data_IF_241665999220
#
_entry.id   IF_241665999220
#
_cell.length_a   1.000
_cell.length_b   1.000
_cell.length_c   1.000
_cell.angle_alpha   90.00
_cell.angle_beta   90.00
_cell.angle_gamma   90.00
#
_symmetry.space_group_name_H-M   'P 1'
#
loop_
_entity.id
_entity.type
_entity.pdbx_description
1 polymer ?
#
# COMPACT_ATOMS: atom_id res chain seq x y z
N UNK A 1 3.10 21.52 -2.55
CA UNK A 1 1.86 19.87 -2.73
C UNK A 1 2.98 18.85 -2.69
N UNK A 2 3.20 18.12 -1.94
CA UNK A 2 3.69 16.92 -1.88
C UNK A 2 3.73 15.74 -3.15
N UNK A 3 4.62 15.83 -4.26
CA UNK A 3 4.72 15.46 -5.35
C UNK A 3 4.24 13.97 -5.10
N UNK A 4 4.24 13.18 -4.71
CA UNK A 4 4.47 11.69 -4.44
C UNK A 4 3.75 10.76 -5.55
N UNK A 5 4.31 9.48 -6.05
CA UNK A 5 4.02 8.36 -7.12
C UNK A 5 3.29 7.68 -6.90
N UNK A 6 2.14 7.34 -7.03
CA UNK A 6 1.98 6.02 -6.54
C UNK A 6 1.28 5.32 -7.67
N UNK A 7 2.04 3.96 -7.14
CA UNK A 7 1.62 2.85 -7.69
C UNK A 7 0.86 1.66 -7.48
N UNK A 8 0.38 0.86 -7.77
CA UNK A 8 -0.76 0.15 -8.02
C UNK A 8 0.31 -1.26 -8.48
N UNK A 9 0.70 -1.97 -7.59
CA UNK A 9 1.14 -3.56 -7.50
C UNK A 9 0.43 -4.69 -6.69
N UNK A 10 -0.43 -5.18 -7.30
CA UNK A 10 -1.14 -5.83 -6.84
C UNK A 10 -0.41 -7.33 -6.57
N UNK A 11 0.53 -7.41 -7.61
CA UNK A 11 1.28 -8.59 -7.70
C UNK A 11 2.31 -8.86 -6.23
N UNK A 12 2.62 -7.60 -5.65
CA UNK A 12 3.32 -7.68 -4.73
C UNK A 12 2.47 -7.93 -3.36
N UNK A 13 1.10 -7.93 -3.48
CA UNK A 13 0.18 -8.02 -2.56
C UNK A 13 0.00 -9.50 -2.04
N UNK A 14 0.17 -10.68 -3.46
CA UNK A 14 -0.35 -11.80 -2.90
C UNK A 14 1.45 -12.69 -3.39
N UNK A 15 2.14 -12.15 -4.03
CA UNK A 15 3.14 -13.12 -4.20
C UNK A 15 4.09 -12.59 -3.56
N UNK A 16 4.24 -11.96 -2.78
CA UNK A 16 5.00 -11.65 -1.69
C UNK A 16 5.20 -12.57 -0.66
N UNK A 17 6.63 -13.43 -0.07
CA UNK A 17 6.92 -14.20 1.01
C UNK A 17 6.34 -13.50 2.62
N UNK A 18 6.21 -14.16 3.47
CA UNK A 18 5.85 -14.17 4.74
C UNK A 18 6.85 -13.01 5.33
N UNK A 19 6.64 -11.86 5.91
CA UNK A 19 7.35 -11.21 6.29
C UNK A 19 8.40 -11.79 7.57
N UNK A 20 9.23 -11.50 8.54
CA UNK A 20 10.13 -12.48 9.31
C UNK A 20 9.30 -11.58 10.57
N UNK A 21 8.70 -12.10 11.57
CA UNK A 21 8.60 -11.92 12.99
C UNK A 21 9.90 -10.71 13.51
N UNK A 22 9.88 -9.83 13.63
CA UNK A 22 10.86 -8.47 14.01
C UNK A 22 10.69 -8.63 15.26
N UNK A 23 11.57 -8.51 16.62
CA UNK A 23 11.09 -8.43 18.04
C UNK A 23 12.02 -7.89 18.60
N UNK A 24 13.27 -7.19 17.67
CA UNK A 24 14.22 -6.05 17.99
C UNK A 24 15.10 -5.30 16.85
N UNK A 25 16.07 -4.06 17.39
CA UNK A 25 16.53 -3.99 16.10
C UNK A 25 18.17 -4.53 16.00
N UNK A 26 18.61 -5.29 17.31
CA UNK A 26 19.03 -6.26 17.35
C UNK A 26 19.30 -7.43 17.35
N UNK A 27 18.43 -8.08 16.77
CA UNK A 27 17.82 -9.51 16.32
C UNK A 27 18.72 -10.25 15.60
N UNK A 28 19.45 -11.22 16.42
CA UNK A 28 20.96 -11.64 15.96
C UNK A 28 20.17 -12.17 14.39
N UNK A 29 21.16 -12.32 13.68
CA UNK A 29 20.84 -13.39 12.37
C UNK A 29 20.59 -14.96 12.80
N UNK A 30 19.74 -15.54 11.86
CA UNK A 30 19.07 -17.02 11.96
C UNK A 30 19.09 -17.65 10.91
N UNK A 31 20.41 -18.36 10.79
CA UNK A 31 20.43 -19.60 9.85
C UNK A 31 19.26 -20.68 9.35
N UNK A 32 18.64 -20.36 10.51
CA UNK A 32 17.01 -21.42 10.64
C UNK A 32 16.15 -20.70 9.13
N UNK A 33 15.91 -19.40 9.54
CA UNK A 33 15.14 -18.96 9.06
C UNK A 33 15.15 -18.73 7.17
N UNK A 34 14.48 -18.06 6.27
CA UNK A 34 14.75 -17.34 5.14
C UNK A 34 16.31 -16.71 5.22
N UNK A 35 17.30 -16.51 4.37
CA UNK A 35 18.38 -15.76 3.65
C UNK A 35 18.78 -16.01 2.80
N UNK A 36 19.59 -14.69 2.33
CA UNK A 36 20.10 -14.91 0.66
C UNK A 36 21.25 -15.76 0.96
N UNK A 37 21.88 -16.41 1.63
CA UNK A 37 23.18 -17.59 1.37
C UNK A 37 22.01 -18.54 0.65
N UNK A 38 20.64 -18.52 0.70
CA UNK A 38 19.96 -19.83 0.07
C UNK A 38 19.15 -19.30 -1.10
N UNK A 39 19.50 -18.69 -1.60
CA UNK A 39 18.97 -17.66 -3.07
C UNK A 39 19.53 -19.06 -3.79
N UNK A 40 18.37 -18.99 -5.25
CA UNK A 40 18.81 -20.24 -6.42
C UNK A 40 20.02 -19.84 -7.12
N UNK A 41 20.64 -20.52 -7.72
CA UNK A 41 21.67 -19.75 -8.47
C UNK A 41 21.26 -18.56 -10.07
N UNK A 42 19.99 -18.75 -10.55
CA UNK A 42 19.38 -18.29 -11.56
C UNK A 42 18.76 -16.63 -10.81
N UNK A 43 18.95 -16.69 -9.57
CA UNK A 43 18.52 -15.21 -8.88
C UNK A 43 19.76 -14.58 -8.78
N UNK A 44 21.06 -15.17 -8.94
CA UNK A 44 22.22 -14.87 -8.79
C UNK A 44 22.69 -13.66 -10.20
N UNK A 45 22.80 -12.23 -10.45
CA UNK A 45 22.68 -11.14 -11.49
C UNK A 45 24.39 -11.22 -11.85
N UNK A 46 25.25 -10.83 -10.56
CA UNK A 46 26.46 -11.17 -10.68
C UNK A 46 27.70 -10.66 -9.34
N UNK A 47 28.82 -11.32 -9.28
CA UNK A 47 29.36 -10.75 -8.33
C UNK A 47 30.58 -9.58 -8.18
N UNK A 48 30.33 -9.36 -7.51
CA UNK A 48 31.35 -7.83 -7.95
C UNK A 48 32.62 -7.77 -6.80
N UNK A 49 32.80 -8.94 -5.68
CA UNK A 49 34.03 -8.89 -5.32
C UNK A 49 35.02 -9.59 -6.13
N UNK A 50 36.37 -9.21 -5.50
CA UNK A 50 37.61 -10.03 -5.75
C UNK A 50 37.77 -11.28 -4.54
N UNK A 51 38.07 -12.62 -4.98
CA UNK A 51 38.07 -13.71 -4.39
C UNK A 51 37.53 -14.12 -3.13
N UNK A 52 38.37 -12.75 -2.39
CA UNK A 52 37.65 -12.98 -0.60
C UNK A 52 36.21 -12.10 -0.27
N UNK A 53 35.70 -11.41 -1.15
CA UNK A 53 34.23 -10.72 -1.15
C UNK A 53 33.51 -11.44 -1.75
N UNK A 54 32.75 -11.87 -0.98
CA UNK A 54 31.16 -12.70 -1.38
C UNK A 54 30.07 -11.48 -1.14
N UNK A 55 30.16 -10.44 -2.59
CA UNK A 55 29.61 -9.41 -2.84
C UNK A 55 28.59 -9.70 -3.81
N UNK A 56 27.56 -9.68 -3.60
CA UNK A 56 26.44 -9.97 -4.70
C UNK A 56 25.38 -9.40 -5.19
N UNK A 57 25.00 -8.67 -6.21
CA UNK A 57 23.51 -8.30 -6.83
C UNK A 57 22.63 -9.41 -7.48
N UNK A 58 21.74 -9.59 -6.49
CA UNK A 58 20.48 -10.87 -7.12
C UNK A 58 19.05 -10.01 -7.44
N UNK A 59 18.54 -10.54 -7.77
CA UNK A 59 17.21 -10.57 -8.31
C UNK A 59 16.11 -10.52 -7.40
N UNK A 60 15.60 -9.24 -7.08
CA UNK A 60 14.56 -8.96 -5.83
C UNK A 60 13.36 -10.29 -6.53
N UNK A 61 12.84 -11.44 -6.32
CA UNK A 61 11.59 -12.16 -6.17
C UNK A 61 10.01 -11.57 -6.34
N UNK A 62 10.63 -10.28 -5.19
CA UNK A 62 9.74 -9.61 -4.99
C UNK A 62 9.39 -7.93 -5.30
N UNK A 63 9.45 -8.01 -6.33
CA UNK A 63 9.87 -6.41 -7.18
C UNK A 63 9.23 -5.66 -6.55
N UNK A 64 9.57 -4.13 -6.80
CA UNK A 64 8.67 -2.81 -6.28
C UNK A 64 8.62 -2.14 -7.91
N UNK A 65 9.93 -1.96 -8.46
CA UNK A 65 9.76 -1.78 -10.13
C UNK A 65 10.78 -2.36 -10.43
N UNK A 66 10.76 -2.17 -12.16
CA UNK A 66 11.63 -2.51 -13.10
C UNK A 66 13.11 -2.95 -12.30
N UNK A 67 13.91 -4.06 -13.11
CA UNK A 67 15.08 -4.30 -12.66
C UNK A 67 15.12 -4.12 -10.84
N UNK A 68 14.14 -4.62 -10.06
CA UNK A 68 14.24 -4.34 -8.32
C UNK A 68 15.78 -6.04 -8.19
N UNK A 69 16.70 -5.18 -8.03
CA UNK A 69 17.85 -6.09 -7.33
C UNK A 69 17.85 -5.91 -6.11
N UNK A 70 19.01 -6.50 -5.40
CA UNK A 70 19.38 -6.70 -3.80
C UNK A 70 21.27 -6.61 -4.15
N UNK A 71 21.64 -5.80 -3.11
CA UNK A 71 22.80 -5.85 -3.06
C UNK A 71 22.74 -6.44 -1.85
N UNK A 72 23.92 -7.34 -1.90
CA UNK A 72 24.22 -8.86 -0.89
C UNK A 72 25.57 -8.65 -0.05
N UNK A 73 26.46 -7.37 0.24
CA UNK A 73 27.46 -6.95 1.16
C UNK A 73 28.15 -8.11 1.77
N UNK A 74 29.42 -8.72 1.72
CA UNK A 74 29.88 -10.07 2.65
C UNK A 74 28.64 -10.75 2.54
N UNK A 75 27.77 -11.64 1.92
CA UNK A 75 26.55 -12.59 2.02
C UNK A 75 26.76 -13.29 2.56
N UNK A 76 28.44 -14.28 2.36
CA UNK A 76 28.64 -15.56 3.22
C UNK A 76 29.38 -15.11 4.71
N UNK A 77 29.30 -13.72 5.16
CA UNK A 77 29.14 -13.45 6.58
C UNK A 77 28.06 -13.59 7.30
N UNK A 78 27.17 -13.66 6.58
CA UNK A 78 25.56 -14.03 7.59
C UNK A 78 25.20 -12.84 8.36
N UNK A 79 25.48 -11.59 7.96
CA UNK A 79 25.25 -10.17 8.63
C UNK A 79 24.12 -10.07 9.39
N UNK A 80 23.62 -9.76 10.16
CA UNK A 80 22.47 -9.10 10.61
C UNK A 80 21.91 -7.71 9.35
N UNK A 81 20.80 -7.66 9.39
CA UNK A 81 20.44 -6.60 8.73
C UNK A 81 20.45 -5.45 9.15
N UNK A 82 21.73 -4.86 9.75
CA UNK A 82 21.93 -3.97 9.92
C UNK A 82 23.47 -3.10 9.39
N UNK A 83 23.77 -2.09 9.12
CA UNK A 83 24.43 -1.17 8.17
C UNK A 83 25.95 -1.36 8.95
N UNK A 84 26.63 -2.14 7.91
CA UNK A 84 28.19 -1.55 7.85
C UNK A 84 28.94 -0.61 7.62
N UNK A 85 29.49 0.14 7.63
CA UNK A 85 30.85 1.45 7.14
C UNK A 85 31.06 0.93 5.81
N UNK A 86 31.42 -0.48 5.40
CA UNK A 86 31.12 -1.64 3.99
C UNK A 86 30.34 -1.71 3.38
N UNK A 87 29.20 -1.82 3.89
CA UNK A 87 27.73 -2.10 3.04
C UNK A 87 27.60 -0.66 2.50
N UNK A 88 27.36 0.09 3.27
CA UNK A 88 27.22 2.03 3.11
C UNK A 88 27.92 2.02 1.70
N UNK A 89 29.66 1.61 1.99
CA UNK A 89 30.69 2.56 0.82
C UNK A 89 29.87 1.62 -0.41
N UNK A 90 30.09 0.17 -0.23
CA UNK A 90 29.40 -0.68 -1.27
C UNK A 90 27.85 0.10 -1.94
N UNK A 91 27.14 0.53 -1.19
CA UNK A 91 26.03 0.74 -1.90
C UNK A 91 26.14 2.35 -2.28
N UNK A 92 27.07 2.91 -1.97
CA UNK A 92 27.40 4.71 -3.01
C UNK A 92 28.35 4.42 -3.99
N UNK A 93 29.26 3.37 -3.89
CA UNK A 93 30.17 3.17 -5.11
C UNK A 93 29.53 2.33 -5.95
N UNK A 94 28.46 1.28 -6.11
CA UNK A 94 27.83 0.65 -7.38
C UNK A 94 26.80 2.08 -7.60
N UNK A 95 26.27 2.86 -6.57
CA UNK A 95 25.41 3.59 -7.40
C UNK A 95 25.83 4.92 -8.63
N UNK A 96 27.08 5.12 -7.59
CA UNK A 96 28.11 5.95 -8.34
C UNK A 96 28.72 5.82 -9.60
N UNK A 97 28.73 4.30 -9.85
CA UNK A 97 28.91 3.85 -10.62
C UNK A 97 27.92 3.51 -12.10
N UNK A 98 26.99 4.14 -11.83
CA UNK A 98 25.71 3.99 -12.62
C UNK A 98 25.63 5.51 -13.35
N UNK A 99 25.34 5.91 -14.69
CA UNK A 99 24.93 6.66 -15.05
C UNK A 99 23.53 7.11 -15.24
N UNK A 100 23.03 6.13 -14.92
CA UNK A 100 21.29 5.96 -14.65
C UNK A 100 20.90 7.54 -13.60
N UNK A 101 19.82 8.31 -14.05
CA UNK A 101 19.09 9.36 -13.45
C UNK A 101 18.20 8.34 -12.59
N UNK A 102 17.92 7.16 -13.05
CA UNK A 102 16.51 6.52 -12.69
C UNK A 102 16.77 5.50 -11.49
N UNK A 103 18.37 4.79 -11.43
CA UNK A 103 18.68 4.36 -10.36
C UNK A 103 18.28 4.86 -8.55
N UNK A 104 17.98 4.20 -7.49
CA UNK A 104 17.57 4.42 -6.60
C UNK A 104 18.22 3.34 -5.41
N UNK A 105 19.00 4.00 -4.55
CA UNK A 105 19.41 2.57 -3.19
C UNK A 105 18.57 2.82 -1.77
N UNK A 106 18.15 1.70 -1.63
CA UNK A 106 16.99 1.95 -0.66
C UNK A 106 17.48 0.79 0.64
N UNK A 107 17.60 1.16 2.03
CA UNK A 107 17.41 -0.31 2.72
C UNK A 107 16.53 0.65 4.29
N UNK A 108 16.02 -0.62 4.62
CA UNK A 108 14.88 -0.54 5.83
C UNK A 108 15.91 -1.60 6.96
N UNK A 109 15.74 -0.69 8.21
CA UNK A 109 16.35 -1.46 9.12
C UNK A 109 15.32 -2.65 9.90
N UNK A 110 15.72 -3.38 10.65
CA UNK A 110 14.72 -4.48 11.55
C UNK A 110 13.20 -3.94 11.68
N UNK A 111 13.42 -3.03 12.49
CA UNK A 111 12.37 -2.10 12.97
C UNK A 111 11.71 -1.12 12.65
N UNK A 112 12.49 -0.95 11.17
CA UNK A 112 11.69 0.29 10.17
C UNK A 112 11.50 -0.57 8.86
N UNK A 113 10.46 -1.34 9.16
CA UNK A 113 10.18 -2.24 8.02
C UNK A 113 11.09 -3.39 7.21
N UNK A 114 11.81 -3.98 7.68
CA UNK A 114 12.61 -5.07 6.84
C UNK A 114 11.53 -6.01 6.90
N UNK A 115 11.97 -7.17 5.82
CA UNK A 115 11.42 -8.43 6.10
C UNK A 115 12.45 -9.46 6.08
N UNK A 116 13.35 -9.25 6.03
CA UNK A 116 14.28 -10.45 5.93
C UNK A 116 15.60 -9.62 6.91
N UNK A 117 16.02 -10.26 7.97
CA UNK A 117 17.45 -10.48 8.73
C UNK A 117 18.54 -10.97 8.12
N UNK A 118 18.94 -10.41 7.27
CA UNK A 118 20.26 -10.76 6.44
C UNK A 118 20.44 -9.52 5.72
N UNK A 119 21.57 -9.17 5.76
CA UNK A 119 22.36 -7.61 5.36
C UNK A 119 22.15 -7.56 4.16
N UNK A 120 21.21 -6.48 3.31
CA UNK A 120 20.89 -6.36 2.01
C UNK A 120 20.41 -4.64 1.66
N UNK A 121 21.05 -4.46 0.95
CA UNK A 121 20.44 -3.42 0.30
C UNK A 121 19.54 -3.48 -1.04
N UNK A 122 18.72 -2.42 -1.30
CA UNK A 122 17.18 -2.58 -2.24
C UNK A 122 18.45 -1.57 -3.53
N UNK A 123 17.46 -2.16 -4.88
CA UNK A 123 18.32 -1.21 -6.22
C UNK A 123 17.23 -1.17 -6.91
N UNK A 124 16.37 -0.16 -7.43
CA UNK A 124 15.53 -0.26 -8.43
C UNK A 124 15.45 1.12 -9.24
N UNK A 125 14.74 0.99 -10.75
CA UNK A 125 15.14 2.48 -11.05
C UNK A 125 13.63 2.57 -11.70
N UNK A 126 13.62 4.24 -10.70
CA UNK A 126 12.10 4.60 -10.30
C UNK A 126 11.95 5.79 -12.04
N UNK A 127 11.53 5.40 -13.02
CA UNK A 127 11.62 6.51 -14.09
C UNK A 127 10.85 7.34 -14.18
N UNK A 128 10.75 8.44 -12.63
CA UNK A 128 9.71 9.43 -12.23
C UNK A 128 11.26 9.97 -11.02
N UNK A 129 10.64 11.88 -11.97
CA UNK A 129 11.15 12.56 -10.62
C UNK A 129 10.33 12.99 -9.41
N UNK A 130 11.41 12.81 -8.25
CA UNK A 130 10.94 12.86 -7.18
C UNK A 130 11.24 14.19 -6.14
N UNK A 131 10.19 14.92 -5.43
CA UNK A 131 10.25 15.88 -4.63
C UNK A 131 11.82 16.52 -3.97
N UNK A 132 12.23 15.05 -3.38
CA UNK A 132 13.01 14.57 -2.80
C UNK A 132 14.56 15.45 -3.80
N UNK A 133 14.61 14.84 -4.87
CA UNK A 133 15.57 15.31 -5.19
C UNK A 133 16.31 16.35 -5.97
N UNK A 134 15.39 17.67 -5.79
CA UNK A 134 15.15 19.21 -6.10
C UNK A 134 14.79 19.59 -4.79
N UNK A 135 14.04 19.04 -3.81
CA UNK A 135 13.60 20.65 -2.19
C UNK A 135 15.06 20.82 -1.68
N UNK A 136 14.29 21.83 -0.80
CA UNK A 136 15.53 22.83 -0.26
C UNK A 136 15.25 22.01 1.27
N UNK A 137 16.53 21.99 1.55
CA UNK A 137 17.56 21.40 3.07
C UNK A 137 17.93 22.17 3.60
N UNK A 138 17.70 22.89 4.63
CA UNK A 138 17.87 23.46 5.89
C UNK A 138 19.79 23.06 6.31
N UNK A 139 20.51 24.03 6.12
CA UNK A 139 21.72 23.33 6.94
C UNK A 139 21.64 23.08 8.14
N UNK A 140 22.37 22.54 8.99
CA UNK A 140 22.26 22.15 10.25
C UNK A 140 24.35 22.30 11.06
N UNK A 141 24.99 21.29 10.98
CA UNK A 141 26.43 21.10 11.08
C UNK A 141 27.20 20.26 10.07
N UNK A 142 28.08 20.85 9.89
CA UNK A 142 29.04 20.51 9.15
C UNK A 142 28.08 20.26 7.59
N UNK A 143 28.27 18.81 6.70
CA UNK A 143 28.03 18.54 5.50
C UNK A 143 26.63 18.14 5.91
N UNK A 144 25.91 17.84 7.37
CA UNK A 144 24.54 17.47 7.81
C UNK A 144 23.77 18.84 7.61
N UNK A 145 22.50 18.49 6.73
CA UNK A 145 21.37 19.00 6.55
C UNK A 145 20.20 18.38 7.23
N UNK A 146 18.78 19.18 7.07
CA UNK A 146 17.84 19.02 7.61
C UNK A 146 16.94 18.84 6.28
N UNK A 147 15.82 17.49 6.50
CA UNK A 147 14.62 17.98 5.69
C UNK A 147 13.53 18.30 6.30
N UNK A 148 13.17 19.83 6.39
CA UNK A 148 12.25 20.16 7.69
C UNK A 148 10.62 20.43 7.24
N UNK A 149 11.01 21.03 5.64
CA UNK A 149 10.09 21.25 4.73
C UNK A 149 8.86 20.17 4.22
N UNK A 150 8.92 18.83 4.65
CA UNK A 150 8.38 17.80 3.82
C UNK A 150 7.36 16.58 5.54
N UNK A 151 6.80 16.14 4.91
CA UNK A 151 6.24 14.90 6.24
C UNK A 151 6.37 14.35 6.83
N UNK A 152 7.81 13.49 6.40
CA UNK A 152 8.55 12.64 7.32
C UNK A 152 10.26 13.85 7.28
N UNK A 153 10.53 14.36 8.73
CA UNK A 153 11.70 14.63 8.70
C UNK A 153 12.76 14.13 9.13
N UNK A 154 14.19 14.44 8.16
CA UNK A 154 15.19 13.64 7.80
C UNK A 154 16.42 14.42 8.21
N UNK A 155 17.47 13.49 8.86
CA UNK A 155 18.89 14.10 8.13
C UNK A 155 19.20 13.85 6.61
N UNK A 156 19.84 14.74 6.16
CA UNK A 156 19.97 14.43 4.95
C UNK A 156 22.11 15.07 4.58
N UNK A 157 22.50 14.23 4.00
CA UNK A 157 24.01 15.08 3.17
C UNK A 157 24.04 14.82 1.79
N UNK A 158 24.35 15.56 1.32
CA UNK A 158 24.58 16.25 0.29
C UNK A 158 26.22 16.01 -0.31
N UNK A 159 26.49 15.17 -1.64
CA UNK A 159 28.07 14.48 -2.01
C UNK A 159 28.43 15.93 -2.64
N UNK A 160 27.84 16.89 -2.88
CA UNK A 160 27.99 18.60 -3.21
C UNK A 160 28.93 19.23 -1.46
N UNK A 161 28.69 18.91 -0.87
CA UNK A 161 28.66 19.26 0.77
C UNK A 161 29.76 18.66 1.33
N UNK A 162 30.66 17.65 0.87
CA UNK A 162 32.17 16.44 1.08
C UNK A 162 33.13 16.70 0.06
N UNK A 163 34.24 16.56 0.55
CA UNK A 163 35.39 16.41 -0.35
C UNK A 163 36.01 14.95 -1.16
N UNK A 164 35.10 13.75 -0.73
CA UNK A 164 35.16 12.90 -1.63
C UNK A 164 34.22 11.47 -0.85
N UNK A 165 34.22 10.43 -1.69
CA UNK A 165 33.02 9.20 -1.58
C UNK A 165 33.51 8.76 0.16
N UNK A 166 34.28 8.89 0.61
CA UNK A 166 35.19 8.34 2.06
C UNK A 166 34.27 9.32 3.02
N UNK A 167 34.22 10.57 3.00
CA UNK A 167 33.83 11.66 3.61
C UNK A 167 32.28 11.13 3.45
N UNK A 168 31.63 11.19 2.51
CA UNK A 168 30.24 11.16 2.41
C UNK A 168 29.98 9.75 3.41
N UNK A 169 30.23 9.10 2.80
CA UNK A 169 30.38 7.87 3.59
C UNK A 169 30.31 7.85 5.18
N UNK A 170 31.47 8.38 5.57
CA UNK A 170 31.91 8.70 6.83
C UNK A 170 30.81 9.61 7.41
N UNK A 171 30.04 10.87 7.27
CA UNK A 171 28.99 11.01 7.84
C UNK A 171 27.97 10.73 7.74
N UNK A 172 27.42 10.04 6.74
CA UNK A 172 26.15 9.07 6.75
C UNK A 172 26.42 8.46 7.82
N UNK A 173 27.71 7.06 7.94
CA UNK A 173 27.33 5.80 8.95
C UNK A 173 27.88 6.54 10.19
N UNK A 174 28.46 7.57 10.44
CA UNK A 174 27.95 8.77 11.95
C UNK A 174 26.78 8.59 12.84
N UNK A 175 25.79 9.04 11.21
CA UNK A 175 24.31 9.19 12.08
C UNK A 175 23.78 7.64 11.99
N UNK A 176 24.07 6.80 10.89
CA UNK A 176 23.47 5.75 11.15
C UNK A 176 24.06 4.80 12.10
N UNK A 177 25.44 4.81 12.26
CA UNK A 177 26.05 4.15 13.96
C UNK A 177 25.00 4.57 15.29
N UNK A 178 25.08 6.24 15.05
CA UNK A 178 24.30 6.24 16.19
C UNK A 178 22.61 5.62 16.69
N UNK A 179 22.22 5.65 15.78
CA UNK A 179 20.85 5.72 15.84
C UNK A 179 21.08 4.17 15.84
N UNK A 180 22.01 3.10 15.24
CA UNK A 180 22.23 1.83 15.69
C UNK A 180 22.48 1.21 17.20
N UNK A 181 23.70 2.18 17.62
CA UNK A 181 23.87 2.10 18.76
C UNK A 181 22.94 1.99 19.81
N UNK A 182 21.93 3.51 19.71
CA UNK A 182 20.62 3.35 20.26
C UNK A 182 19.24 3.17 19.89
N UNK A 183 19.98 2.01 19.25
CA UNK A 183 18.07 0.85 18.60
C UNK A 183 17.38 1.38 18.25
N UNK A 184 17.46 3.09 17.37
CA UNK A 184 16.29 3.47 16.67
C UNK A 184 16.12 2.99 15.74
N UNK A 185 15.02 2.59 15.28
CA UNK A 185 14.58 2.28 13.97
C UNK A 185 15.14 2.99 13.16
N UNK A 186 15.43 3.17 11.64
CA UNK A 186 15.71 3.78 10.58
C UNK A 186 15.49 2.84 9.36
N UNK A 187 15.79 4.00 8.26
CA UNK A 187 15.43 4.08 6.77
C UNK A 187 17.02 4.99 6.37
N UNK A 188 17.11 4.49 5.03
CA UNK A 188 18.19 5.14 4.55
C UNK A 188 18.24 5.31 2.73
N UNK A 189 17.70 6.36 2.25
CA UNK A 189 17.55 6.14 0.44
C UNK A 189 18.59 6.74 0.33
N UNK A 190 19.22 6.47 -1.34
CA UNK A 190 20.65 7.49 -1.42
C UNK A 190 19.49 7.47 -3.21
N UNK A 191 19.77 9.22 -3.55
CA UNK A 191 19.45 9.09 -4.61
C UNK A 191 20.45 10.29 -5.53
N UNK A 192 19.96 10.40 -7.14
CA UNK A 192 20.43 11.57 -7.56
C UNK A 192 19.70 12.97 -7.73
N UNK A 193 20.14 13.97 -7.69
CA UNK A 193 19.48 15.35 -6.96
C UNK A 193 20.82 16.14 -7.91
N UNK A 194 19.78 17.73 -8.16
CA UNK A 194 20.00 18.62 -8.65
C UNK A 194 20.98 19.33 -7.55
N UNK A 195 21.88 19.30 -8.84
CA UNK A 195 23.04 20.47 -8.15
C UNK A 195 22.40 21.74 -7.87
N UNK A 196 22.61 22.62 -8.50
CA UNK A 196 21.76 23.88 -8.78
C UNK A 196 20.54 24.11 -9.17
N UNK A 197 19.49 25.24 -9.23
CA UNK A 197 18.31 25.73 -10.03
C UNK A 197 18.58 25.20 -11.32
N UNK A 198 19.50 24.79 -12.12
CA UNK A 198 19.55 23.75 -13.58
C UNK A 198 19.37 22.69 -13.37
N UNK A 199 19.39 22.12 -14.50
CA UNK A 199 18.38 21.36 -14.71
C UNK A 199 19.71 19.69 -14.40
N UNK A 200 20.85 19.99 -13.63
CA UNK A 200 21.73 18.89 -14.06
C UNK A 200 22.07 17.99 -12.82
N UNK A 201 21.21 17.04 -12.93
CA UNK A 201 21.77 15.90 -11.70
C UNK A 201 22.64 15.36 -11.45
N UNK A 202 23.76 15.91 -11.12
CA UNK A 202 25.22 15.73 -10.99
C UNK A 202 25.33 15.71 -8.99
N UNK A 203 24.49 16.11 -8.59
CA UNK A 203 25.06 15.77 -6.88
C UNK A 203 23.83 14.40 -6.21
N UNK A 204 24.45 13.89 -5.26
CA UNK A 204 23.87 12.36 -4.58
C UNK A 204 23.38 12.99 -3.17
N UNK A 205 22.27 12.52 -3.08
CA UNK A 205 21.93 12.62 -1.62
C UNK A 205 21.51 11.19 -1.28
N UNK A 206 21.81 11.74 0.75
CA UNK A 206 21.39 9.91 1.88
C UNK A 206 20.63 11.01 2.35
N UNK A 207 19.69 10.52 2.40
CA UNK A 207 18.26 10.53 3.42
C UNK A 207 18.67 9.38 4.40
N UNK A 208 18.36 10.01 6.03
CA UNK A 208 18.21 9.04 7.08
C UNK A 208 17.36 9.73 7.84
N UNK A 209 15.87 8.41 7.71
CA UNK A 209 15.02 9.01 8.60
C UNK A 209 14.98 8.11 9.80
N UNK A 210 15.00 9.07 10.68
CA UNK A 210 14.85 8.10 12.29
C UNK A 210 13.44 8.10 12.33
N UNK A 211 12.99 6.26 13.19
CA UNK A 211 11.28 5.71 13.07
C UNK A 211 11.11 5.82 14.75
N UNK A 212 9.98 6.04 14.54
CA UNK A 212 9.33 4.92 15.78
C UNK A 212 9.48 3.21 15.85
N UNK A 213 9.87 2.78 16.24
CA UNK A 213 9.99 1.12 16.27
C UNK A 213 9.18 0.39 15.96
N UNK A 214 8.42 -0.42 15.21
CA UNK A 214 7.77 -1.61 14.59
C UNK A 214 7.70 -2.66 14.96
N UNK A 215 7.48 -3.53 15.94
CA UNK A 215 7.72 -4.98 15.98
C UNK A 215 6.41 -5.73 15.78
N UNK A 216 6.89 -7.34 15.73
CA UNK A 216 6.15 -8.54 15.35
C UNK A 216 6.17 -8.05 13.60
N UNK A 217 5.24 -8.88 13.50
CA UNK A 217 5.30 -9.45 11.61
C UNK A 217 4.34 -8.62 11.15
N UNK A 218 4.76 -7.73 9.83
CA UNK A 218 4.26 -6.71 9.41
C UNK A 218 3.12 -6.95 8.89
N UNK A 219 1.95 -6.21 9.56
CA UNK A 219 0.42 -6.42 8.99
C UNK A 219 0.46 -5.99 7.68
N UNK A 220 0.51 -6.98 6.36
CA UNK A 220 -0.34 -6.97 4.94
C UNK A 220 -0.94 -6.03 4.61
N UNK A 221 -1.78 -5.54 5.77
CA UNK A 221 -2.99 -4.85 5.34
C UNK A 221 -3.12 -3.29 5.45
N UNK A 222 -2.19 -3.73 6.27
CA UNK A 222 -1.60 -2.11 6.78
C UNK A 222 -0.97 -1.14 5.50
N UNK A 223 -1.13 0.49 6.13
CA UNK A 223 0.26 1.19 5.07
C UNK A 223 1.18 1.15 6.24
N UNK A 224 2.35 0.41 5.57
CA UNK A 224 3.76 0.42 6.12
C UNK A 224 4.65 1.22 5.39
N UNK A 225 5.01 2.72 6.15
CA UNK A 225 5.79 3.35 5.70
C UNK A 225 7.62 2.99 5.30
N UNK A 226 7.98 2.82 4.54
CA UNK A 226 9.46 2.19 4.10
C UNK A 226 10.56 3.32 3.37
N UNK A 227 11.36 2.69 3.31
CA UNK A 227 12.05 3.64 2.72
C UNK A 227 11.69 4.69 1.52
N UNK A 228 11.01 3.40 0.84
CA UNK A 228 10.66 4.26 -0.53
C UNK A 228 9.34 4.96 -0.19
N UNK A 229 8.73 4.64 0.25
CA UNK A 229 6.72 5.53 0.77
C UNK A 229 7.13 6.86 1.01
N UNK A 230 8.28 6.76 2.59
CA UNK A 230 9.45 7.65 2.73
C UNK A 230 9.89 8.74 1.76
N UNK A 231 10.30 8.21 0.64
CA UNK A 231 10.82 8.90 -0.61
C UNK A 231 9.61 9.81 -1.23
N UNK A 232 8.48 9.05 -1.14
CA UNK A 232 7.10 9.78 -1.89
C UNK A 232 6.58 8.62 -2.75
N UNK A 233 7.05 7.68 -2.80
CA UNK A 233 7.21 6.32 -3.50
C UNK A 233 5.99 5.70 -3.14
N UNK A 234 4.60 5.95 -3.45
CA UNK A 234 4.05 5.44 -2.40
C UNK A 234 2.90 3.83 -3.69
N UNK A 235 3.49 2.53 -2.64
CA UNK A 235 2.92 1.29 -3.39
C UNK A 235 1.41 0.75 -2.77
N UNK A 236 0.58 0.86 -3.68
CA UNK A 236 -0.44 0.37 -3.36
C UNK A 236 -1.14 -1.00 -3.41
N UNK A 237 -1.22 -2.21 -2.57
CA UNK A 237 -1.18 -3.30 -2.91
C UNK A 237 -2.78 -4.09 -3.19
N UNK A 238 -3.51 -3.28 -3.45
CA UNK A 238 -5.05 -2.90 -3.48
C UNK A 238 -5.69 -1.97 -4.92
N UNK A 239 -6.43 -2.69 -5.52
CA UNK A 239 -6.97 -1.78 -6.12
C UNK A 239 -8.29 -1.72 -5.43
N UNK A 240 -8.29 -0.65 -5.03
CA UNK A 240 -9.41 -0.20 -4.39
C UNK A 240 -10.78 -0.53 -5.41
N UNK A 241 -12.17 0.08 -4.79
CA UNK A 241 -13.22 -0.19 -5.01
C UNK A 241 -14.47 -0.65 -4.62
N UNK A 242 -15.49 -0.62 -4.66
CA UNK A 242 -16.80 -0.71 -4.12
C UNK A 242 -16.39 -2.59 -3.02
N UNK A 243 -16.01 -3.40 -3.85
CA UNK A 243 -15.91 -4.90 -3.61
C UNK A 243 -14.91 -4.85 -2.46
N UNK A 244 -13.62 -4.12 -2.98
CA UNK A 244 -12.56 -4.17 -1.99
C UNK A 244 -13.24 -3.48 -0.22
N UNK A 245 -13.97 -2.68 -0.57
CA UNK A 245 -14.31 -1.67 0.47
C UNK A 245 -15.41 -2.50 1.09
N UNK A 246 -16.11 -3.47 0.53
CA UNK A 246 -17.21 -4.66 1.16
C UNK A 246 -16.49 -5.37 2.30
N UNK A 247 -15.46 -6.15 1.29
CA UNK A 247 -14.92 -7.36 2.00
C UNK A 247 -14.07 -6.77 3.20
N UNK A 248 -13.58 -6.04 3.41
CA UNK A 248 -13.40 -5.10 4.36
C UNK A 248 -14.50 -4.79 5.38
N UNK A 249 -15.25 -4.49 5.22
CA UNK A 249 -16.47 -4.76 5.96
C UNK A 249 -16.45 -5.56 6.57
N UNK A 250 -16.76 -7.25 6.13
CA UNK A 250 -17.24 -8.03 6.15
C UNK A 250 -16.32 -8.97 7.14
N UNK A 251 -15.19 -9.08 6.83
CA UNK A 251 -14.05 -9.55 7.75
C UNK A 251 -14.11 -9.02 9.51
N UNK A 252 -14.94 -7.77 9.72
CA UNK A 252 -15.29 -7.36 10.76
C UNK A 252 -16.83 -7.97 11.65
N UNK A 253 -17.37 -8.45 10.67
CA UNK A 253 -19.00 -8.86 10.81
C UNK A 253 -18.41 -10.51 11.44
N UNK A 254 -19.28 -10.78 12.68
CA UNK A 254 -19.61 -11.96 12.96
C UNK A 254 -20.48 -13.30 12.02
N UNK A 255 -19.92 -13.66 11.38
CA UNK A 255 -20.59 -15.06 10.74
C UNK A 255 -21.95 -15.55 11.01
N UNK A 256 -21.28 -16.37 12.24
CA UNK A 256 -22.21 -16.93 12.66
C UNK A 256 -23.97 -16.36 12.94
N UNK A 257 -23.91 -14.77 13.15
CA UNK A 257 -24.85 -14.43 13.00
C UNK A 257 -25.56 -13.77 11.65
N UNK A 258 -24.73 -13.89 10.60
CA UNK A 258 -25.31 -13.16 9.59
C UNK A 258 -25.14 -14.68 8.46
N UNK A 259 -25.73 -16.11 8.58
CA UNK A 259 -26.28 -16.73 7.63
C UNK A 259 -27.47 -17.10 7.09
N UNK A 260 -27.89 -17.80 5.74
CA UNK A 260 -26.64 -17.78 4.97
C UNK A 260 -26.41 -16.41 4.25
N UNK A 261 -25.24 -16.27 3.80
CA UNK A 261 -24.36 -14.86 3.28
C UNK A 261 -25.35 -15.21 1.48
N UNK A 262 -25.50 -14.08 1.31
CA UNK A 262 -26.17 -14.38 -0.27
C UNK A 262 -24.74 -12.56 -0.78
N UNK A 263 -24.00 -13.38 -1.74
CA UNK A 263 -23.11 -12.19 -2.18
C UNK A 263 -23.92 -11.99 -3.80
N UNK A 264 -24.76 -10.48 -3.90
CA UNK A 264 -24.86 -10.70 -5.23
C UNK A 264 -23.61 -9.13 -6.11
N UNK A 265 -23.31 -10.20 -7.36
CA UNK A 265 -22.37 -9.26 -8.18
C UNK A 265 -23.17 -8.83 -9.72
N UNK A 266 -22.82 -8.14 -10.11
CA UNK A 266 -22.92 -7.29 -11.56
C UNK A 266 -22.03 -8.77 -12.49
N UNK A 267 -22.92 -8.98 -13.57
CA UNK A 267 -22.69 -10.07 -14.66
C UNK A 267 -21.65 -9.79 -15.43
N UNK A 268 -20.72 -8.43 -15.08
CA UNK A 268 -19.47 -8.32 -15.83
C UNK A 268 -18.49 -8.16 -14.64
N UNK A 269 -18.77 -8.73 -13.42
CA UNK A 269 -17.64 -8.47 -12.36
C UNK A 269 -16.98 -9.83 -12.30
N UNK A 270 -16.46 -10.36 -13.20
CA UNK A 270 -15.94 -11.64 -12.33
C UNK A 270 -15.24 -11.91 -11.35
N UNK A 271 -13.88 -10.11 -11.37
CA UNK A 271 -12.94 -10.33 -10.47
C UNK A 271 -13.79 -10.35 -8.92
N UNK A 272 -14.76 -10.12 -8.80
CA UNK A 272 -15.42 -9.62 -7.68
C UNK A 272 -15.84 -11.24 -6.83
N UNK A 273 -15.70 -11.98 -7.82
CA UNK A 273 -15.99 -13.51 -7.51
C UNK A 273 -15.00 -13.96 -7.19
N UNK A 274 -14.16 -14.01 -7.46
CA UNK A 274 -12.56 -14.80 -6.78
C UNK A 274 -12.59 -14.14 -5.57
N UNK A 275 -12.63 -13.01 -5.10
CA UNK A 275 -12.42 -12.25 -3.64
C UNK A 275 -13.35 -13.10 -2.63
N UNK A 276 -14.58 -13.07 -3.09
CA UNK A 276 -15.45 -13.36 -2.61
C UNK A 276 -15.52 -14.78 -2.30
N UNK A 277 -15.15 -15.80 -3.16
CA UNK A 277 -14.66 -17.06 -2.74
C UNK A 277 -13.21 -17.41 -1.94
N UNK A 278 -12.49 -16.20 -2.09
CA UNK A 278 -11.26 -16.38 -1.10
C UNK A 278 -11.74 -15.74 0.80
N UNK A 279 -12.58 -14.75 0.83
CA UNK A 279 -13.34 -14.77 1.93
C UNK A 279 -13.95 -15.95 2.44
N UNK A 280 -14.32 -16.49 1.57
CA UNK A 280 -15.33 -17.47 2.43
C UNK A 280 -14.62 -19.17 2.12
N UNK A 281 -13.57 -19.21 1.81
CA UNK A 281 -12.99 -20.36 1.68
C UNK A 281 -13.24 -21.40 2.73
N UNK A 282 -13.28 -20.95 3.69
CA UNK A 282 -13.54 -22.72 4.93
C UNK A 282 -14.92 -22.02 5.47
N UNK A 283 -15.82 -21.24 5.10
CA UNK A 283 -17.28 -21.53 4.82
C UNK A 283 -18.12 -22.52 3.34
N UNK A 284 -19.06 -23.04 4.14
CA UNK A 284 -20.23 -23.36 2.84
C UNK A 284 -21.25 -22.80 3.11
N UNK A 285 -21.78 -22.13 3.92
CA UNK A 285 -22.95 -21.53 3.91
C UNK A 285 -22.98 -19.92 3.35
N UNK A 286 -22.54 -20.17 1.96
CA UNK A 286 -23.31 -18.79 1.60
C UNK A 286 -23.89 -19.30 -0.26
N UNK A 287 -24.06 -18.13 -0.64
CA UNK A 287 -24.55 -18.27 -2.04
C UNK A 287 -24.41 -16.96 -3.06
N UNK A 288 -24.13 -17.20 -4.39
CA UNK A 288 -23.65 -16.19 -4.91
C UNK A 288 -24.59 -15.94 -6.00
N UNK A 289 -24.95 -14.86 -6.45
CA UNK A 289 -26.06 -14.84 -7.31
C UNK A 289 -25.36 -13.13 -8.27
N UNK A 290 -25.90 -13.67 -9.19
CA UNK A 290 -25.72 -12.26 -10.81
C UNK A 290 -27.00 -12.19 -11.09
N UNK A 291 -26.30 -10.77 -10.82
CA UNK A 291 -27.81 -9.86 -11.45
C UNK A 291 -27.09 -8.90 -12.93
N UNK A 292 -28.32 -8.10 -13.17
CA UNK A 292 -27.60 -7.57 -14.46
C UNK A 292 -27.26 -5.80 -13.77
N UNK A 293 -26.25 -5.15 -14.71
CA UNK A 293 -25.61 -3.83 -14.50
C UNK A 293 -26.75 -2.93 -14.65
N UNK A 294 -26.87 -2.21 -13.80
CA UNK A 294 -27.71 -1.11 -14.14
C UNK A 294 -27.09 0.18 -14.48
N UNK A 295 -26.13 0.01 -15.08
CA UNK A 295 -25.47 1.52 -16.15
C UNK A 295 -23.88 -0.17 -16.31
N UNK A 296 -23.84 0.15 -18.23
CA UNK A 296 -22.70 0.12 -18.30
C UNK A 296 -21.49 1.13 -18.08
N UNK A 297 -20.12 0.89 -18.28
CA UNK A 297 -19.24 1.73 -18.60
C UNK A 297 -19.33 2.61 -19.74
N UNK A 298 -19.48 4.04 -19.42
CA UNK A 298 -19.36 5.50 -20.80
C UNK A 298 -20.88 5.13 -20.94
N UNK A 299 -21.76 4.45 -20.35
CA UNK A 299 -23.67 4.34 -21.15
C UNK A 299 -23.76 6.00 -20.27
N UNK A 300 -24.41 6.76 -21.12
CA UNK A 300 -25.21 7.69 -20.80
C UNK A 300 -26.11 7.91 -19.82
N UNK A 301 -26.19 8.59 -18.63
CA UNK A 301 -27.63 8.56 -17.49
C UNK A 301 -28.62 8.41 -17.81
N UNK A 302 -29.14 8.98 -19.14
CA UNK A 302 -30.52 8.57 -20.07
C UNK A 302 -30.89 7.47 -20.30
N UNK A 303 -30.24 6.57 -20.85
CA UNK A 303 -30.07 5.30 -21.31
C UNK A 303 -29.90 4.25 -20.04
N UNK A 304 -29.00 4.86 -19.05
CA UNK A 304 -29.00 3.87 -18.32
C UNK A 304 -30.29 4.22 -17.15
N UNK A 305 -31.57 4.27 -17.50
CA UNK A 305 -33.16 4.42 -16.92
C UNK A 305 -33.46 3.04 -17.28
N UNK A 306 -33.68 2.93 -18.48
CA UNK A 306 -34.39 1.42 -18.83
C UNK A 306 -33.72 0.05 -18.64
N UNK A 307 -31.82 0.01 -18.76
CA UNK A 307 -31.24 -0.94 -18.03
C UNK A 307 -31.41 -1.19 -16.58
N UNK A 308 -31.55 0.41 -16.12
CA UNK A 308 -32.17 0.01 -14.61
C UNK A 308 -32.79 -0.55 -14.22
N UNK A 309 -34.34 -0.50 -14.70
CA UNK A 309 -35.87 -0.67 -15.16
C UNK A 309 -35.25 -2.45 -15.16
N UNK A 310 -35.16 -2.80 -16.21
CA UNK A 310 -34.65 -4.06 -16.58
C UNK A 310 -34.01 -4.69 -15.84
N UNK A 311 -32.76 -4.58 -14.48
CA UNK A 311 -32.18 -4.93 -13.63
C UNK A 311 -33.12 -4.80 -12.73
N UNK A 312 -34.16 -4.29 -12.08
CA UNK A 312 -35.08 -4.16 -11.24
C UNK A 312 -35.63 -5.50 -11.31
N UNK A 313 -36.55 -5.65 -12.56
CA UNK A 313 -37.29 -6.78 -13.35
C UNK A 313 -36.98 -7.97 -12.98
N UNK A 314 -35.56 -8.10 -13.55
CA UNK A 314 -35.13 -9.31 -13.04
C UNK A 314 -34.61 -9.61 -11.91
N UNK A 315 -34.18 -8.38 -11.00
CA UNK A 315 -34.11 -8.59 -9.36
C UNK A 315 -35.21 -9.40 -8.51
N UNK A 316 -36.71 -9.29 -8.96
CA UNK A 316 -37.56 -9.49 -8.04
C UNK A 316 -37.70 -10.79 -7.69
N UNK A 317 -37.50 -11.41 -8.03
CA UNK A 317 -37.29 -13.09 -7.78
C UNK A 317 -36.32 -13.62 -7.50
N UNK A 318 -35.47 -12.72 -6.81
CA UNK A 318 -34.48 -12.86 -5.95
C UNK A 318 -34.70 -12.62 -5.02
N UNK A 319 -35.27 -11.28 -4.77
CA UNK A 319 -35.58 -10.73 -3.25
C UNK A 319 -36.88 -11.58 -2.64
N UNK A 320 -37.47 -11.85 -3.94
CA UNK A 320 -38.85 -12.72 -3.16
C UNK A 320 -38.16 -13.84 -2.77
N UNK A 321 -37.43 -14.45 -3.54
CA UNK A 321 -37.00 -16.09 -2.91
C UNK A 321 -36.05 -15.91 -1.73
N UNK A 322 -35.00 -15.45 -1.52
CA UNK A 322 -33.89 -15.21 -0.73
C UNK A 322 -34.86 -14.44 0.31
N UNK A 323 -34.97 -13.36 0.70
CA UNK A 323 -36.32 -12.89 1.65
C UNK A 323 -35.24 -12.43 2.70
N UNK A 324 -33.90 -11.79 2.39
CA UNK A 324 -32.86 -10.97 3.19
C UNK A 324 -33.61 -10.32 4.30
N UNK A 325 -33.14 -10.57 5.66
CA UNK A 325 -33.61 -9.67 6.90
C UNK A 325 -32.51 -8.21 6.73
N UNK A 326 -31.92 -8.66 6.07
CA UNK A 326 -30.31 -7.51 6.18
C UNK A 326 -29.77 -7.14 4.60
N UNK A 327 -30.00 -6.08 4.06
CA UNK A 327 -29.42 -5.96 3.02
C UNK A 327 -28.68 -4.45 2.99
N UNK A 328 -27.36 -5.13 3.46
CA UNK A 328 -26.09 -4.42 3.12
C UNK A 328 -25.62 -4.43 2.04
N UNK A 329 -25.03 -2.86 1.40
CA UNK A 329 -24.58 -2.50 0.26
C UNK A 329 -23.86 -1.69 0.38
N UNK A 330 -23.07 -1.24 -0.80
CA UNK A 330 -22.02 -0.05 -0.68
C UNK A 330 -21.91 -0.05 -2.18
N UNK A 331 -21.75 1.03 -2.99
CA UNK A 331 -21.28 1.48 -4.35
C UNK A 331 -22.17 1.62 -5.24
N UNK A 332 -21.83 1.26 -6.32
CA UNK A 332 -22.47 1.74 -7.29
C UNK A 332 -23.74 0.99 -8.18
N UNK A 333 -24.34 1.81 -8.93
CA UNK A 333 -25.77 1.74 -9.42
C UNK A 333 -26.45 0.53 -9.25
N UNK A 334 -25.53 -0.67 -9.57
CA UNK A 334 -26.10 -1.97 -9.27
C UNK A 334 -26.82 -2.37 -8.02
N UNK A 335 -26.24 -1.59 -6.88
CA UNK A 335 -27.57 -2.00 -5.49
C UNK A 335 -28.91 -1.66 -5.33
N UNK A 336 -28.77 -0.17 -6.12
CA UNK A 336 -30.15 0.32 -6.65
C UNK A 336 -31.18 -0.32 -6.87
N UNK A 337 -31.53 -1.14 -8.00
CA UNK A 337 -32.56 -1.64 -8.06
C UNK A 337 -32.73 -3.16 -7.19
N UNK A 338 -31.65 -3.67 -6.08
CA UNK A 338 -32.22 -4.40 -4.98
C UNK A 338 -32.67 -3.58 -3.65
N UNK A 339 -31.90 -2.31 -3.72
CA UNK A 339 -32.57 -1.41 -2.83
C UNK A 339 -34.20 -1.03 -3.13
N UNK A 340 -34.34 -0.71 -4.30
CA UNK A 340 -35.77 -0.06 -4.69
C UNK A 340 -37.01 -1.14 -4.28
N UNK A 341 -36.57 -2.98 -4.68
CA UNK A 341 -37.52 -3.91 -4.79
C UNK A 341 -37.37 -3.97 -3.28
N UNK A 342 -36.27 -4.32 -1.97
CA UNK A 342 -36.49 -4.38 -0.76
C UNK A 342 -37.16 -3.42 0.00
N UNK A 343 -37.57 -1.78 -0.68
CA UNK A 343 -38.18 -1.13 -0.09
C UNK A 343 -39.63 -0.99 -0.75
N UNK A 344 -39.60 -1.44 -1.83
CA UNK A 344 -41.03 -1.70 -2.53
C UNK A 344 -41.67 -2.44 -1.36
N UNK A 345 -40.71 -3.99 -0.96
CA UNK A 345 -41.61 -5.29 -0.27
C UNK A 345 -41.63 -5.07 1.11
N UNK A 346 -41.06 -3.37 1.47
CA UNK A 346 -41.11 -3.34 2.83
C UNK A 346 -42.59 -1.93 3.25
N UNK A 347 -43.23 -1.67 2.23
CA UNK A 347 -44.02 -0.69 2.33
C UNK A 347 -45.50 -1.77 1.62
N UNK A 348 -45.14 -2.57 1.08
CA UNK A 348 -45.89 -3.26 1.31
C UNK A 348 -46.34 -4.50 2.15
N UNK A 349 -45.95 -4.72 2.53
CA UNK A 349 -45.39 -5.14 4.25
C UNK A 349 -45.42 -7.05 3.85
N UNK A 350 -44.64 -7.06 2.88
CA UNK A 350 -44.06 -8.46 2.34
C UNK A 350 -42.63 -8.63 3.09
N UNK A 351 -41.48 -8.12 3.68
CA UNK A 351 -40.86 -8.33 3.54
C UNK A 351 -40.49 -7.21 4.83
N UNK A 352 -39.58 -7.50 6.17
CA UNK A 352 -39.07 -6.16 6.81
C UNK A 352 -37.08 -6.33 7.23
N UNK A 353 -37.04 -6.29 5.17
CA UNK A 353 -35.57 -6.11 5.41
C UNK A 353 -35.19 -4.84 5.32
N UNK A 354 -33.98 -4.89 6.36
CA UNK A 354 -33.22 -3.38 7.07
C UNK A 354 -32.23 -3.35 6.34
N UNK A 355 -32.08 -1.93 5.07
CA UNK A 355 -31.36 -1.70 4.40
C UNK A 355 -30.42 -0.47 5.02
N UNK A 356 -29.36 -1.44 4.76
CA UNK A 356 -27.71 -0.23 5.26
C UNK A 356 -27.08 0.01 3.98
N UNK A 357 -27.09 1.17 3.78
CA UNK A 357 -25.67 2.05 2.37
C UNK A 357 -24.84 2.12 3.22
N UNK A 358 -23.42 1.92 2.86
CA UNK A 358 -22.39 2.34 2.83
C UNK A 358 -21.39 3.33 1.97
N UNK A 359 -22.02 4.47 2.62
CA UNK A 359 -21.27 5.24 0.94
C UNK A 359 -19.66 4.92 0.73
N UNK A 360 -19.09 4.99 -0.40
CA UNK A 360 -17.30 5.38 -0.56
C UNK A 360 -16.96 6.33 0.25
N UNK A 361 -15.47 5.57 0.28
CA UNK A 361 -14.32 6.18 1.12
C UNK A 361 -13.91 7.55 0.08
N UNK A 362 -13.91 6.80 -1.21
CA UNK A 362 -13.61 7.70 -2.35
C UNK A 362 -14.28 9.02 -2.16
N UNK A 363 -15.74 8.89 -1.83
CA UNK A 363 -16.70 10.65 -1.42
C UNK A 363 -16.21 11.50 -1.11
N UNK A 364 -15.10 12.31 -0.95
CA UNK A 364 -14.35 13.30 -0.08
C UNK A 364 -15.33 14.51 -0.66
N UNK A 365 -16.09 14.80 -1.29
CA UNK A 365 -16.71 16.07 -1.31
C UNK A 365 -17.91 16.36 -1.57
N UNK A 366 -18.73 15.40 -2.32
CA UNK A 366 -20.14 14.91 -2.46
C UNK A 366 -20.66 13.26 -2.02
N UNK A 367 -21.91 13.45 -1.64
CA UNK A 367 -22.47 12.27 -2.14
C UNK A 367 -22.62 11.79 -3.57
N UNK A 368 -22.51 10.61 -3.71
CA UNK A 368 -22.58 9.66 -5.05
C UNK A 368 -24.03 9.78 -5.47
N UNK A 369 -24.63 10.07 -6.48
CA UNK A 369 -25.77 9.76 -7.08
C UNK A 369 -26.75 8.62 -6.27
N UNK A 370 -25.88 7.48 -6.65
CA UNK A 370 -26.37 6.21 -5.50
C UNK A 370 -26.94 6.70 -4.20
N UNK A 371 -25.57 6.95 -3.56
CA UNK A 371 -26.14 8.01 -1.86
C UNK A 371 -27.21 8.87 -1.96
N UNK A 372 -27.05 9.47 -2.58
CA UNK A 372 -28.08 10.54 -2.62
C UNK A 372 -29.94 10.20 -3.14
N UNK A 373 -30.11 8.71 -4.01
CA UNK A 373 -31.15 8.22 -3.97
C UNK A 373 -31.79 7.32 -2.91
N UNK A 374 -30.47 6.68 -2.34
CA UNK A 374 -30.55 5.71 -1.24
C UNK A 374 -30.65 6.57 -0.19
N UNK A 375 -30.18 8.12 -0.16
CA UNK A 375 -31.25 8.85 1.46
C UNK A 375 -32.51 8.88 1.36
N UNK A 376 -33.23 8.45 0.32
CA UNK A 376 -34.68 8.11 0.77
C UNK A 376 -34.93 7.13 1.12
N UNK A 377 -34.66 5.84 0.70
CA UNK A 377 -34.97 4.00 0.86
C UNK A 377 -34.37 3.64 1.72
N UNK A 378 -32.92 3.72 2.20
CA UNK A 378 -32.08 3.00 3.33
C UNK A 378 -32.30 3.48 4.37
N UNK A 379 -32.28 2.71 5.52
CA UNK A 379 -33.37 2.67 6.63
C UNK A 379 -31.86 3.41 7.50
N UNK A 380 -30.70 3.09 6.87
CA UNK A 380 -29.25 3.75 7.42
C UNK A 380 -28.31 3.86 6.37
N UNK A 381 -28.22 4.72 6.22
CA UNK A 381 -26.50 5.45 5.62
C UNK A 381 -25.36 5.81 6.56
N UNK A 382 -24.63 4.85 5.79
CA UNK A 382 -23.26 5.15 6.77
C UNK A 382 -22.46 5.87 6.06
N UNK A 383 -21.94 7.33 6.19
CA UNK A 383 -20.88 7.86 5.76
C UNK A 383 -19.33 7.80 6.41
N UNK A 384 -18.17 7.93 5.66
CA UNK A 384 -17.54 7.87 6.08
C UNK A 384 -16.63 9.16 6.06
N UNK A 385 -17.17 10.30 6.11
CA UNK A 385 -16.59 11.99 6.30
C UNK A 385 -17.98 12.84 6.46
N UNK A 386 -17.22 13.27 8.08
CA UNK A 386 -18.76 14.06 8.73
C UNK A 386 -19.13 15.11 8.09
N UNK A 387 -18.09 15.75 7.65
CA UNK A 387 -18.51 16.86 6.79
C UNK A 387 -19.15 17.05 5.60
N UNK A 388 -19.90 15.60 5.04
CA UNK A 388 -21.06 15.43 4.08
C UNK A 388 -21.93 15.61 4.76
N UNK A 389 -22.31 14.96 5.79
CA UNK A 389 -23.19 15.16 7.01
C UNK A 389 -23.64 16.90 6.95
N UNK A 390 -24.04 17.64 5.79
CA UNK A 390 -24.82 19.04 5.80
C UNK A 390 -26.21 19.33 6.21
N UNK A 391 -27.15 17.75 6.16
CA UNK A 391 -28.50 17.87 6.61
C UNK A 391 -28.26 18.60 8.04
N UNK A 392 -28.66 19.98 8.43
CA UNK A 392 -29.00 20.61 9.75
C UNK A 392 -30.31 19.88 10.66
N UNK A 393 -30.73 18.60 10.21
CA UNK A 393 -31.76 17.84 10.82
C UNK A 393 -31.51 16.66 11.27
N UNK A 394 -31.92 16.52 12.95
CA UNK A 394 -32.14 15.38 14.02
C UNK A 394 -32.84 14.34 13.28
N UNK A 395 -31.71 13.57 11.84
CA UNK A 395 -31.95 12.41 11.53
C UNK A 395 -31.35 11.24 11.99
N UNK A 396 -31.77 10.17 12.78
CA UNK A 396 -30.94 9.35 13.33
C UNK A 396 -30.57 7.89 12.09
N UNK A 397 -31.02 8.42 11.17
CA UNK A 397 -30.83 7.71 10.22
C UNK A 397 -28.87 7.41 9.20
N UNK A 398 -28.42 8.80 9.52
CA UNK A 398 -27.01 8.59 9.22
C UNK A 398 -26.12 8.72 10.32
N UNK A 399 -25.19 7.78 10.21
CA UNK A 399 -24.18 7.39 10.72
C UNK A 399 -22.79 8.14 10.59
N UNK A 400 -22.17 9.11 10.89
CA UNK A 400 -20.76 9.40 10.72
C UNK A 400 -19.35 8.27 11.57
N UNK A 401 -18.82 7.68 10.72
CA UNK A 401 -17.56 7.09 11.26
C UNK A 401 -16.32 7.92 11.59
#
# INVERSE_FOLDING_TARGET
MYNCFTQLNTDRGYKRRSPENIISMKQPFNNKQFNFTKIKPEEQIMNLGSIDKDDVIAINVSPIEYCHSLLLPQRNKQLPQVITKYSLFKAVELFSLSSSLYLRVAFNSLCAYASVNHLHWHLYYLKWRMLLEYIDLKEYIGPVQILEKYPAKAFCIKYSNVQNIDDFVNWAFLIINYLQNAQIAHNVYITRAKLNCTEEYKDLRIYIWSRKSSEGTKDINAFNPAACELFGHLLLKWSGGHTAEMIRILKYLNFKNYSPRIYVHADTDLMSIEKVKYLEEDNKDYKIIKIRRSREIHQSYYTSIYTTIYAILESIPHLWRECPELLLCNGPGTCVPLCIIAFLFKVLYITQTTIIFVESICRVKTLSLTGKILYYIADYQIIQWPYLDKSNNQNDKILSI
#
